data_IF_644331501617
#
_entry.id   IF_644331501617
#
_cell.length_a   1.000
_cell.length_b   1.000
_cell.length_c   1.000
_cell.angle_alpha   90.00
_cell.angle_beta   90.00
_cell.angle_gamma   90.00
#
_symmetry.space_group_name_H-M   'P 1'
#
loop_
_entity.id
_entity.type
_entity.pdbx_description
1 polymer ?
#
# COMPACT_ATOMS: atom_id res chain seq x y z
N UNK A 1 9.80 0.76 -11.97
CA UNK A 1 8.94 1.59 -13.13
C UNK A 1 9.72 2.04 -13.99
N UNK A 2 9.57 1.46 -15.32
CA UNK A 2 9.94 1.68 -16.60
C UNK A 2 9.03 3.28 -17.56
N UNK A 3 9.61 4.51 -17.18
CA UNK A 3 8.95 4.97 -17.84
C UNK A 3 9.32 5.42 -19.03
N UNK A 4 8.91 4.99 -20.49
CA UNK A 4 9.30 5.30 -21.82
C UNK A 4 8.47 6.37 -22.48
N UNK A 5 9.31 7.34 -22.18
CA UNK A 5 9.11 8.93 -22.88
C UNK A 5 9.04 9.18 -24.54
N UNK A 6 8.02 8.65 -24.97
CA UNK A 6 7.97 9.28 -26.46
C UNK A 6 8.06 9.93 -27.19
N UNK A 7 9.15 10.39 -28.09
CA UNK A 7 9.76 11.79 -28.56
C UNK A 7 8.28 12.53 -29.74
N UNK A 8 7.90 13.35 -29.95
CA UNK A 8 6.99 13.97 -30.98
C UNK A 8 8.54 14.59 -31.81
N UNK A 9 8.31 13.68 -33.61
CA UNK A 9 8.59 14.23 -34.58
C UNK A 9 8.39 15.12 -35.48
N UNK A 10 8.79 16.39 -35.41
CA UNK A 10 8.57 17.31 -36.48
C UNK A 10 8.87 17.17 -37.73
N UNK A 11 8.46 17.18 -38.95
CA UNK A 11 9.54 17.64 -40.08
C UNK A 11 8.69 18.12 -41.40
N UNK A 12 8.78 19.73 -41.57
CA UNK A 12 8.46 20.34 -42.81
C UNK A 12 7.17 20.51 -43.53
N UNK A 13 6.17 21.82 -43.89
CA UNK A 13 5.93 22.23 -44.36
C UNK A 13 5.38 23.65 -44.13
N UNK A 14 5.94 24.46 -45.49
CA UNK A 14 5.99 26.00 -45.56
C UNK A 14 5.79 26.52 -47.12
N UNK A 15 5.23 27.39 -46.99
CA UNK A 15 4.28 28.13 -46.57
C UNK A 15 3.54 28.58 -47.84
N UNK A 16 1.77 29.15 -47.53
CA UNK A 16 1.39 29.92 -48.24
C UNK A 16 0.80 31.46 -47.89
N UNK A 17 1.16 32.55 -47.89
CA UNK A 17 0.95 33.68 -47.70
C UNK A 17 -0.09 34.46 -47.77
N UNK A 18 -0.16 35.10 -46.28
CA UNK A 18 -1.34 36.61 -46.20
C UNK A 18 -0.88 37.28 -45.24
N UNK A 19 -0.65 38.25 -45.93
CA UNK A 19 -0.29 39.75 -45.33
C UNK A 19 -1.16 40.27 -44.39
N UNK A 20 -0.99 40.92 -43.18
CA UNK A 20 -1.93 41.81 -42.56
C UNK A 20 -1.00 42.18 -41.15
N UNK A 21 -0.77 43.38 -41.45
CA UNK A 21 -1.01 44.54 -40.24
C UNK A 21 -0.54 43.80 -38.79
N UNK A 22 0.76 44.30 -38.88
CA UNK A 22 1.73 44.40 -37.50
C UNK A 22 0.91 45.38 -35.78
N UNK A 23 0.36 45.08 -34.68
CA UNK A 23 0.63 45.79 -34.03
C UNK A 23 1.40 44.96 -32.65
N UNK A 24 2.02 45.77 -32.34
CA UNK A 24 2.04 45.99 -31.11
C UNK A 24 3.53 44.55 -30.20
N UNK A 25 4.51 44.59 -29.80
CA UNK A 25 5.49 44.16 -28.97
C UNK A 25 4.61 44.13 -27.78
N UNK A 26 4.23 42.91 -26.67
CA UNK A 26 3.87 43.28 -25.19
C UNK A 26 5.43 42.84 -24.60
N UNK A 27 6.40 43.34 -24.33
CA UNK A 27 7.35 43.55 -23.78
C UNK A 27 6.45 43.40 -22.55
N UNK A 28 6.71 42.70 -21.77
CA UNK A 28 6.66 42.39 -20.18
C UNK A 28 5.88 41.16 -19.82
N UNK A 29 7.05 40.97 -18.60
CA UNK A 29 7.32 39.49 -18.44
C UNK A 29 5.90 38.85 -17.83
N UNK A 30 5.48 38.45 -18.56
CA UNK A 30 4.84 37.24 -17.89
C UNK A 30 5.55 35.33 -17.63
N UNK A 31 6.19 35.65 -17.22
CA UNK A 31 6.91 34.36 -16.47
C UNK A 31 6.16 34.32 -15.16
N UNK A 32 5.07 34.32 -15.09
CA UNK A 32 4.60 33.06 -13.80
C UNK A 32 5.38 32.65 -13.46
N UNK A 33 6.11 32.60 -12.49
CA UNK A 33 6.51 31.98 -11.69
C UNK A 33 5.62 31.12 -11.07
N UNK A 34 4.83 30.20 -11.69
CA UNK A 34 3.82 29.29 -10.94
C UNK A 34 4.28 28.73 -10.08
N UNK A 35 4.43 28.92 -8.59
CA UNK A 35 5.38 28.34 -7.58
C UNK A 35 3.95 26.94 -7.19
N UNK A 36 3.62 25.98 -8.25
CA UNK A 36 3.09 24.70 -7.45
C UNK A 36 3.35 24.51 -6.12
N UNK A 37 2.40 23.66 -5.58
CA UNK A 37 2.39 23.57 -3.86
C UNK A 37 3.95 23.33 -3.75
N UNK A 38 4.30 24.35 -3.06
CA UNK A 38 5.97 23.97 -2.56
C UNK A 38 5.78 23.37 -1.17
N UNK A 39 5.82 21.94 -1.55
CA UNK A 39 5.98 21.64 -0.10
C UNK A 39 7.14 21.78 0.83
N UNK A 40 6.30 22.81 1.80
CA UNK A 40 7.63 23.17 3.01
C UNK A 40 7.10 22.07 4.08
N UNK A 41 8.51 21.43 4.18
CA UNK A 41 8.38 20.66 4.99
C UNK A 41 8.35 21.21 6.46
N UNK A 42 7.67 21.17 6.67
CA UNK A 42 7.21 21.17 8.41
C UNK A 42 7.52 20.82 9.25
N UNK A 43 7.28 20.65 10.82
CA UNK A 43 8.09 19.13 11.59
C UNK A 43 6.85 17.76 11.74
N UNK A 44 5.46 17.99 10.64
CA UNK A 44 5.20 17.24 10.52
C UNK A 44 5.06 16.29 8.97
N UNK A 45 6.55 16.74 8.40
CA UNK A 45 6.93 15.40 7.19
C UNK A 45 6.66 14.36 7.82
N UNK A 46 6.20 13.45 7.02
CA UNK A 46 6.19 11.48 7.27
C UNK A 46 7.28 11.05 6.96
N UNK A 47 7.61 11.84 5.78
CA UNK A 47 9.00 11.01 5.52
C UNK A 47 10.34 11.48 6.67
N UNK A 48 10.61 12.79 7.02
CA UNK A 48 11.28 13.54 7.39
C UNK A 48 11.31 12.56 9.49
N UNK A 49 10.10 12.68 9.57
CA UNK A 49 9.43 11.73 10.75
C UNK A 49 9.83 10.07 10.91
N UNK A 50 9.41 9.67 9.87
CA UNK A 50 9.97 7.91 9.57
C UNK A 50 11.57 7.81 9.47
N UNK A 51 12.30 8.80 8.72
CA UNK A 51 13.67 9.24 8.42
C UNK A 51 14.54 8.90 9.93
N UNK A 52 13.95 10.12 10.87
CA UNK A 52 14.82 10.15 11.87
C UNK A 52 13.99 8.95 12.98
N UNK A 53 13.23 8.46 12.99
CA UNK A 53 12.70 7.78 14.43
C UNK A 53 12.92 6.48 13.70
N UNK A 54 13.27 6.05 12.58
CA UNK A 54 13.27 4.61 11.65
C UNK A 54 14.11 4.16 11.39
N UNK A 55 14.87 5.08 10.34
CA UNK A 55 15.57 4.90 9.59
C UNK A 55 17.43 4.76 10.35
N UNK A 56 17.24 6.03 11.28
CA UNK A 56 18.65 6.05 11.80
C UNK A 56 18.86 4.85 12.75
N UNK A 57 17.53 4.56 13.41
CA UNK A 57 17.79 3.70 14.55
C UNK A 57 17.30 2.30 13.94
N UNK A 58 17.53 1.62 13.04
CA UNK A 58 16.73 0.35 12.11
C UNK A 58 17.20 -0.90 12.92
N UNK A 59 18.25 -0.57 14.08
CA UNK A 59 18.58 -1.66 14.65
C UNK A 59 17.97 -1.89 15.83
N UNK A 60 18.06 -0.84 16.79
CA UNK A 60 17.11 -1.03 17.94
C UNK A 60 15.78 -0.60 17.24
N UNK A 61 14.68 -0.21 16.30
CA UNK A 61 13.69 -0.11 16.12
C UNK A 61 13.31 -1.36 15.75
N UNK A 62 13.95 -2.60 15.19
CA UNK A 62 13.80 -3.69 14.60
C UNK A 62 13.95 -4.50 15.84
N UNK A 63 15.17 -4.76 16.99
CA UNK A 63 14.77 -5.13 18.33
C UNK A 63 13.42 -4.54 19.19
N UNK A 64 13.09 -3.63 19.24
CA UNK A 64 11.90 -3.15 19.56
C UNK A 64 10.62 -3.91 19.36
N UNK A 65 10.43 -3.94 17.99
CA UNK A 65 9.87 -4.32 17.39
C UNK A 65 9.39 -6.47 17.37
N UNK A 66 10.24 -6.76 17.12
CA UNK A 66 10.53 -8.01 17.52
C UNK A 66 9.75 -8.42 19.13
N UNK A 67 10.58 -7.73 20.28
CA UNK A 67 10.09 -7.71 22.04
C UNK A 67 8.74 -7.32 21.65
N UNK A 68 7.72 -6.68 20.91
CA UNK A 68 6.61 -6.25 21.12
C UNK A 68 6.00 -7.37 20.17
N UNK A 69 6.25 -7.93 19.24
CA UNK A 69 5.91 -9.06 18.82
C UNK A 69 5.51 -10.34 19.58
N UNK A 70 6.61 -10.56 20.01
CA UNK A 70 6.68 -11.50 21.16
C UNK A 70 5.72 -11.55 22.54
N UNK A 71 6.25 -10.36 23.09
CA UNK A 71 5.49 -9.89 24.14
C UNK A 71 3.43 -9.98 24.06
N UNK A 72 3.30 -9.45 22.77
CA UNK A 72 2.05 -9.46 22.28
C UNK A 72 1.30 -10.80 21.99
N UNK A 73 2.72 -11.84 21.47
CA UNK A 73 1.82 -13.14 20.92
C UNK A 73 2.09 -14.09 22.24
N UNK A 74 2.59 -13.92 23.12
CA UNK A 74 3.23 -14.68 24.00
C UNK A 74 2.15 -16.30 24.49
N UNK A 75 1.15 -15.69 24.24
CA UNK A 75 -0.15 -16.78 24.69
C UNK A 75 -0.54 -17.41 23.26
N UNK A 76 -0.02 -17.69 22.64
CA UNK A 76 -0.50 -17.92 20.93
C UNK A 76 0.28 -19.57 21.34
N UNK A 77 -0.65 -20.31 20.38
CA UNK A 77 -0.12 -21.66 20.77
C UNK A 77 1.22 -22.42 19.73
N UNK A 78 1.27 -21.50 18.83
CA UNK A 78 3.04 -21.41 18.21
C UNK A 78 3.96 -21.13 19.36
N UNK A 79 3.99 -20.07 19.54
CA UNK A 79 5.23 -19.97 20.97
C UNK A 79 5.06 -20.71 22.21
N UNK A 80 4.17 -21.18 22.37
CA UNK A 80 3.89 -22.20 23.70
C UNK A 80 4.76 -23.41 22.79
N UNK A 81 4.04 -23.83 21.79
CA UNK A 81 4.66 -25.23 21.15
C UNK A 81 6.44 -25.03 20.64
N UNK A 82 6.36 -24.02 20.70
CA UNK A 82 8.11 -23.73 20.34
C UNK A 82 9.22 -23.93 21.60
N UNK A 83 8.32 -23.83 22.88
CA UNK A 83 8.81 -24.03 24.47
C UNK A 83 9.34 -22.54 24.51
N UNK A 84 9.63 -21.10 23.86
CA UNK A 84 10.39 -20.30 24.73
C UNK A 84 10.22 -19.52 25.57
N UNK A 85 10.96 -19.99 26.30
CA UNK A 85 10.80 -19.64 27.93
C UNK A 85 11.17 -18.02 28.64
N UNK A 86 11.83 -16.97 27.61
CA UNK A 86 12.32 -16.04 28.30
C UNK A 86 10.90 -14.83 28.44
N UNK A 87 9.80 -15.13 27.88
CA UNK A 87 8.59 -14.40 28.08
C UNK A 87 8.65 -13.94 29.77
N UNK A 88 8.83 -14.93 30.57
CA UNK A 88 9.28 -15.18 31.85
C UNK A 88 9.79 -14.02 32.73
N UNK A 89 10.53 -13.06 32.19
CA UNK A 89 10.45 -11.28 32.91
C UNK A 89 9.33 -10.70 32.48
N UNK A 90 8.47 -10.65 33.91
CA UNK A 90 7.58 -9.80 33.91
C UNK A 90 8.21 -8.39 33.78
N UNK A 91 9.06 -7.89 33.08
CA UNK A 91 9.58 -6.75 32.76
C UNK A 91 8.87 -5.43 32.23
N UNK A 92 7.70 -4.65 32.20
CA UNK A 92 7.25 -3.42 32.13
C UNK A 92 8.23 -2.20 32.38
N UNK A 93 9.67 -2.93 32.43
CA UNK A 93 10.70 -1.72 32.76
C UNK A 93 11.14 -1.15 31.01
N UNK A 94 10.33 0.40 31.13
CA UNK A 94 11.21 1.29 29.65
C UNK A 94 12.26 1.00 29.51
N UNK A 95 13.01 0.53 29.67
CA UNK A 95 14.61 0.51 29.79
C UNK A 95 15.26 -1.09 30.41
N UNK A 96 15.24 -1.83 29.18
CA UNK A 96 16.18 -2.90 29.07
C UNK A 96 17.64 -2.50 29.01
N UNK A 97 18.68 -3.52 29.64
CA UNK A 97 20.09 -3.41 29.13
C UNK A 97 20.64 -3.40 27.84
N UNK A 98 21.60 -2.86 27.75
CA UNK A 98 22.09 -3.57 26.27
C UNK A 98 22.39 -5.41 26.32
N UNK A 99 22.91 -5.68 27.30
CA UNK A 99 23.34 -6.76 27.71
C UNK A 99 22.14 -7.98 27.34
N UNK A 100 20.94 -7.53 28.46
CA UNK A 100 19.76 -8.42 28.01
C UNK A 100 18.81 -7.95 26.87
N UNK A 101 19.28 -7.30 26.20
CA UNK A 101 19.07 -7.49 24.27
C UNK A 101 19.56 -8.22 23.63
N UNK A 102 20.61 -8.32 23.79
CA UNK A 102 21.86 -9.39 22.95
C UNK A 102 21.34 -10.42 22.85
N UNK A 103 20.93 -10.95 24.33
CA UNK A 103 21.25 -12.00 24.96
C UNK A 103 19.43 -12.53 24.50
N UNK A 104 19.00 -11.53 24.64
CA UNK A 104 17.19 -11.96 23.73
C UNK A 104 17.21 -12.11 22.30
N UNK A 105 17.68 -11.36 21.83
CA UNK A 105 18.50 -11.59 20.48
C UNK A 105 18.98 -13.13 19.15
N UNK A 106 19.85 -13.17 20.32
CA UNK A 106 21.08 -14.45 20.14
C UNK A 106 19.53 -15.79 20.40
N UNK A 107 18.97 -16.01 21.89
CA UNK A 107 18.44 -16.59 22.15
C UNK A 107 16.50 -16.58 21.09
N UNK A 108 16.87 -16.07 20.64
CA UNK A 108 15.50 -15.59 19.34
C UNK A 108 16.02 -16.44 17.93
N UNK A 109 17.17 -16.08 17.55
CA UNK A 109 17.78 -16.78 16.69
C UNK A 109 18.40 -18.13 16.63
N UNK A 110 18.49 -18.47 18.04
CA UNK A 110 18.66 -20.01 18.28
C UNK A 110 17.86 -21.10 18.24
N UNK A 111 16.26 -20.55 19.15
CA UNK A 111 15.04 -21.04 18.88
C UNK A 111 14.03 -21.09 18.09
N UNK A 112 14.17 -19.87 17.14
CA UNK A 112 13.38 -19.89 16.02
C UNK A 112 13.93 -19.83 14.62
N UNK A 113 14.47 -21.11 14.07
CA UNK A 113 15.13 -21.25 12.81
C UNK A 113 14.14 -20.27 11.69
N UNK A 114 14.89 -20.23 10.35
CA UNK A 114 14.07 -19.58 9.25
C UNK A 114 13.13 -20.99 8.95
N UNK A 115 11.53 -21.17 8.55
CA UNK A 115 10.62 -21.68 7.87
C UNK A 115 10.15 -21.31 7.00
N UNK A 116 9.09 -22.14 6.48
CA UNK A 116 8.59 -22.10 5.73
C UNK A 116 7.29 -22.11 5.43
N UNK A 117 6.13 -21.71 4.60
CA UNK A 117 4.81 -21.85 4.98
C UNK A 117 4.09 -22.98 5.87
N UNK A 118 4.63 -24.19 4.80
CA UNK A 118 3.74 -25.52 5.59
C UNK A 118 4.12 -25.77 7.05
N UNK A 119 5.25 -25.16 8.08
CA UNK A 119 5.74 -25.25 9.41
C UNK A 119 4.05 -24.52 9.97
N UNK A 120 3.51 -23.46 9.29
CA UNK A 120 2.31 -23.14 9.80
C UNK A 120 1.25 -23.09 9.26
N UNK A 121 0.87 -24.25 8.12
CA UNK A 121 -0.13 -24.42 7.49
C UNK A 121 -1.23 -24.84 8.66
N UNK A 122 -0.63 -26.17 9.33
CA UNK A 122 -2.00 -26.46 10.37
C UNK A 122 -2.88 -25.51 11.05
N UNK A 123 -2.05 -24.64 12.20
CA UNK A 123 -2.19 -23.45 12.21
C UNK A 123 -3.26 -22.87 11.93
N UNK A 124 -2.78 -22.16 10.52
CA UNK A 124 -4.13 -21.45 9.37
C UNK A 124 -4.87 -22.59 8.98
N UNK A 125 -5.32 -23.42 8.91
CA UNK A 125 -6.13 -24.71 8.31
C UNK A 125 -6.91 -24.21 9.50
N UNK A 126 -6.28 -24.84 10.72
CA UNK A 126 -7.35 -24.63 12.13
C UNK A 126 -8.22 -23.44 11.84
N UNK A 127 -7.21 -22.34 12.28
CA UNK A 127 -7.78 -20.85 12.24
C UNK A 127 -8.78 -20.38 10.89
N UNK A 128 -8.54 -21.11 9.67
CA UNK A 128 -9.92 -20.88 8.73
C UNK A 128 -10.84 -22.10 8.98
N UNK A 129 -10.56 -23.43 8.82
CA UNK A 129 -11.78 -23.97 8.95
C UNK A 129 -12.80 -24.43 10.01
N UNK A 130 -11.79 -24.17 11.27
CA UNK A 130 -12.58 -24.34 12.58
C UNK A 130 -12.66 -23.05 13.39
N UNK A 131 -12.48 -21.66 12.93
CA UNK A 131 -12.29 -20.74 13.50
C UNK A 131 -11.26 -20.50 14.82
N UNK A 132 -10.31 -21.44 14.61
CA UNK A 132 -9.76 -21.41 16.05
C UNK A 132 -8.79 -20.23 16.12
N UNK A 133 -8.59 -19.39 17.54
CA UNK A 133 -8.26 -18.18 17.26
C UNK A 133 -7.08 -18.29 18.08
N UNK A 134 -5.87 -17.31 18.72
CA UNK A 134 -5.19 -16.82 19.32
C UNK A 134 -4.09 -18.56 18.98
N UNK A 135 -3.65 -18.62 17.73
CA UNK A 135 -2.61 -19.81 17.23
C UNK A 135 -1.63 -19.16 16.69
N UNK A 136 -1.91 -18.24 15.93
CA UNK A 136 -0.15 -17.31 15.22
C UNK A 136 -0.31 -15.64 15.91
N UNK A 137 -1.52 -15.27 15.91
CA UNK A 137 -1.68 -14.24 16.71
C UNK A 137 -2.79 -14.17 17.35
N UNK A 138 -2.33 -13.47 18.42
CA UNK A 138 -3.24 -12.60 19.33
C UNK A 138 -4.29 -11.72 19.04
N UNK A 139 -3.97 -10.84 18.04
CA UNK A 139 -4.93 -9.93 16.96
C UNK A 139 -6.56 -10.83 16.42
N UNK A 140 -7.02 -9.86 16.16
CA UNK A 140 -8.41 -10.49 14.98
C UNK A 140 -7.40 -10.33 14.07
N UNK A 141 -7.82 -11.78 13.41
CA UNK A 141 -7.89 -11.48 12.05
C UNK A 141 -8.70 -11.28 10.95
N UNK A 142 -8.39 -9.87 10.43
CA UNK A 142 -9.65 -9.23 9.42
C UNK A 142 -9.94 -9.87 8.43
N UNK A 143 -9.02 -10.63 7.74
CA UNK A 143 -8.85 -11.30 6.01
C UNK A 143 -7.23 -12.17 5.87
N UNK A 144 -7.82 -13.18 4.93
CA UNK A 144 -6.96 -13.94 4.62
C UNK A 144 -6.29 -14.07 2.94
N UNK A 145 -4.72 -13.97 2.94
CA UNK A 145 -5.00 -13.08 1.59
C UNK A 145 -4.16 -14.52 1.28
N UNK A 146 -4.93 -14.53 -0.25
CA UNK A 146 -4.77 -15.71 -0.95
C UNK A 146 -3.23 -15.36 -1.71
N UNK A 147 -1.90 -15.93 -1.71
CA UNK A 147 -1.25 -16.01 -2.79
C UNK A 147 -1.23 -17.11 -3.69
N UNK A 148 -1.06 -16.29 -4.82
CA UNK A 148 -0.98 -16.88 -6.58
C UNK A 148 -0.29 -17.72 -6.55
N UNK A 149 0.19 -18.95 -5.65
CA UNK A 149 0.55 -20.32 -6.01
C UNK A 149 0.47 -21.48 -6.87
N UNK A 150 0.40 -21.21 -8.19
CA UNK A 150 0.50 -21.85 -9.18
C UNK A 150 0.34 -23.44 -8.89
N UNK A 151 0.80 -24.05 -7.68
CA UNK A 151 0.89 -25.83 -7.96
C UNK A 151 0.52 -25.85 -6.24
N UNK A 152 -0.28 -26.33 -5.93
CA UNK A 152 -0.78 -26.79 -4.96
C UNK A 152 -1.39 -26.24 -3.94
N UNK A 153 -2.26 -26.70 -2.49
CA UNK A 153 -2.94 -26.24 -1.53
C UNK A 153 -3.35 -24.27 -1.68
N UNK A 154 -3.88 -23.65 -2.28
CA UNK A 154 -3.69 -22.32 -1.59
C UNK A 154 -3.08 -21.61 -0.07
N UNK A 155 -1.93 -20.95 -0.25
CA UNK A 155 -1.66 -20.09 0.77
C UNK A 155 -1.79 -19.41 1.26
N UNK A 156 -2.76 -19.70 2.46
CA UNK A 156 -3.76 -18.34 3.12
C UNK A 156 -2.94 -17.75 4.50
N UNK A 157 -2.29 -16.14 4.19
CA UNK A 157 -1.62 -15.17 4.82
C UNK A 157 -2.82 -14.76 5.69
N UNK A 158 -2.89 -15.16 6.84
CA UNK A 158 -3.91 -13.78 8.15
C UNK A 158 -3.23 -12.51 8.21
N UNK A 159 -4.10 -11.94 7.76
CA UNK A 159 -3.75 -10.40 7.81
C UNK A 159 -4.73 -9.70 9.63
N UNK A 160 -3.85 -9.29 10.08
CA UNK A 160 -4.58 -8.16 11.26
C UNK A 160 -4.48 -7.12 11.17
N UNK A 161 -5.77 -6.54 11.91
CA UNK A 161 -6.00 -4.92 11.78
C UNK A 161 -5.06 -4.42 11.90
N UNK A 162 -3.87 -4.56 13.19
CA UNK A 162 -3.02 -3.49 13.27
C UNK A 162 -2.15 -3.50 12.51
N UNK A 163 -2.32 -4.42 10.96
CA UNK A 163 -1.25 -4.11 9.83
C UNK A 163 -1.63 -2.62 9.19
N UNK A 164 -3.08 -2.66 9.31
CA UNK A 164 -3.48 -1.33 8.21
C UNK A 164 -2.72 -0.03 8.95
N UNK A 165 -2.63 0.05 10.05
CA UNK A 165 -1.37 1.51 10.33
C UNK A 165 -0.16 1.60 9.95
N UNK A 166 0.12 0.05 9.72
CA UNK A 166 1.99 0.14 9.11
C UNK A 166 1.76 0.19 7.49
N UNK A 167 0.71 -0.30 6.96
CA UNK A 167 0.49 0.00 5.66
C UNK A 167 0.13 1.41 5.25
N UNK A 168 -0.69 1.98 6.11
CA UNK A 168 -0.98 3.39 5.76
C UNK A 168 0.13 4.32 5.76
N UNK A 169 0.98 4.27 7.05
CA UNK A 169 2.16 4.71 7.35
C UNK A 169 3.44 4.96 5.86
N UNK A 170 3.22 3.55 5.48
CA UNK A 170 4.26 2.94 4.12
C UNK A 170 3.98 3.61 2.81
N UNK A 171 2.42 3.61 2.44
CA UNK A 171 1.58 4.71 1.55
C UNK A 171 2.11 6.11 1.86
N UNK A 172 1.91 7.01 2.77
CA UNK A 172 2.16 8.36 3.10
C UNK A 172 3.63 8.51 3.20
N UNK A 173 4.50 7.69 3.86
CA UNK A 173 5.79 7.93 3.45
C UNK A 173 6.53 7.59 2.11
N UNK A 174 5.94 6.34 1.49
CA UNK A 174 6.32 6.73 0.32
C UNK A 174 5.39 7.62 -1.27
N UNK A 175 4.58 7.64 -0.97
CA UNK A 175 3.87 8.83 -1.60
C UNK A 175 4.68 10.44 -1.54
N UNK A 176 4.78 10.62 -0.15
CA UNK A 176 5.49 12.10 0.06
C UNK A 176 7.01 11.68 -0.76
N UNK A 177 7.65 10.84 -0.64
CA UNK A 177 9.04 10.79 -1.49
C UNK A 177 8.90 10.62 -2.58
N UNK A 178 8.27 10.31 -3.59
CA UNK A 178 7.45 10.32 -4.71
C UNK A 178 7.20 12.00 -5.10
N UNK A 179 6.73 12.54 -4.66
CA UNK A 179 5.79 14.35 -4.64
C UNK A 179 7.18 14.67 -4.80
N UNK A 180 8.22 14.51 -3.60
CA UNK A 180 9.79 15.21 -3.51
C UNK A 180 10.17 15.02 -4.52
N UNK A 181 10.50 14.10 -5.10
CA UNK A 181 10.89 13.46 -6.35
C UNK A 181 10.82 14.23 -7.74
N UNK A 182 9.45 14.50 -7.70
CA UNK A 182 8.80 15.14 -9.15
C UNK A 182 8.60 16.66 -9.09
N UNK A 183 9.17 17.25 -10.05
CA UNK A 183 8.49 18.69 -10.92
C UNK A 183 7.54 18.92 -10.60
N UNK A 184 7.05 20.21 -9.44
CA UNK A 184 6.04 20.98 -9.48
C UNK A 184 4.91 20.95 -10.93
N UNK A 185 4.97 20.70 -12.01
CA UNK A 185 4.35 20.64 -13.09
C UNK A 185 4.06 19.06 -12.69
N UNK A 186 4.14 18.40 -12.46
CA UNK A 186 3.92 17.13 -12.26
C UNK A 186 2.71 16.63 -11.33
N UNK A 187 2.08 17.88 -10.46
CA UNK A 187 1.03 17.60 -9.72
C UNK A 187 -0.52 17.69 -10.53
N UNK A 188 -1.58 17.30 -10.70
CA UNK A 188 -2.41 17.50 -11.35
C UNK A 188 -3.24 19.04 -11.19
N UNK A 189 -3.77 19.62 -12.04
CA UNK A 189 -4.65 20.71 -11.75
C UNK A 189 -5.83 20.38 -12.03
N UNK A 190 -6.75 21.53 -10.84
CA UNK A 190 -7.92 20.82 -10.44
C UNK A 190 -8.81 20.28 -11.51
N UNK A 191 -8.89 20.67 -12.89
CA UNK A 191 -9.56 19.83 -13.86
C UNK A 191 -9.39 18.75 -14.15
N UNK A 192 -7.82 18.08 -14.19
CA UNK A 192 -7.34 16.78 -14.45
C UNK A 192 -8.03 15.56 -13.71
N UNK A 193 -7.82 14.90 -14.43
CA UNK A 193 -8.00 13.64 -13.10
C UNK A 193 -7.26 12.34 -13.49
N UNK A 194 -7.05 11.47 -12.64
CA UNK A 194 -6.34 10.59 -12.13
C UNK A 194 -6.80 9.21 -13.31
N UNK A 195 -6.03 8.46 -13.85
CA UNK A 195 -6.91 7.27 -13.84
C UNK A 195 -6.17 6.04 -13.05
N UNK A 196 -6.79 5.37 -12.80
CA UNK A 196 -6.05 4.16 -12.29
C UNK A 196 -6.81 3.06 -12.04
N UNK A 197 -5.92 1.74 -13.23
CA UNK A 197 -7.27 0.56 -13.55
C UNK A 197 -7.38 -0.30 -12.42
N UNK A 198 -8.77 0.00 -11.86
CA UNK A 198 -8.54 -1.25 -10.71
C UNK A 198 -9.21 -2.54 -11.07
N UNK A 199 -8.82 -3.69 -10.42
CA UNK A 199 -9.39 -4.91 -10.39
C UNK A 199 -11.02 -4.81 -9.49
N UNK A 200 -11.82 -4.81 -10.47
CA UNK A 200 -13.56 -5.22 -10.21
C UNK A 200 -13.42 -5.80 -8.68
N UNK A 201 -14.44 -5.69 -7.70
CA UNK A 201 -14.56 -5.96 -6.37
C UNK A 201 -15.75 -7.26 -6.55
N UNK A 202 -15.39 -8.21 -5.76
CA UNK A 202 -16.23 -9.14 -5.82
C UNK A 202 -16.44 -10.15 -4.37
N UNK A 203 -16.41 -8.31 -3.54
CA UNK A 203 -16.64 -8.80 -2.01
C UNK A 203 -17.60 -10.09 -1.76
N UNK A 204 -18.66 -10.49 -2.44
CA UNK A 204 -19.70 -11.27 -2.16
C UNK A 204 -19.53 -12.33 -2.79
N UNK A 205 -18.78 -12.44 -3.38
CA UNK A 205 -17.94 -13.77 -3.84
C UNK A 205 -16.55 -14.06 -3.26
N UNK A 206 -16.08 -13.40 -2.44
CA UNK A 206 -15.03 -13.84 -1.53
C UNK A 206 -15.53 -14.94 -0.48
N UNK A 207 -14.49 -16.11 -0.70
CA UNK A 207 -14.57 -17.20 -0.15
C UNK A 207 -14.67 -16.74 1.48
N UNK A 208 -15.16 -17.52 2.33
CA UNK A 208 -15.48 -17.10 3.85
C UNK A 208 -15.09 -18.05 4.55
N UNK A 209 -13.94 -17.77 5.34
CA UNK A 209 -13.44 -18.78 6.46
C UNK A 209 -14.87 -19.25 7.53
N UNK A 210 -14.63 -19.80 8.34
CA UNK A 210 -15.76 -20.41 9.41
C UNK A 210 -16.34 -19.22 10.00
N UNK A 211 -15.31 -18.46 10.59
CA UNK A 211 -15.73 -17.29 11.28
C UNK A 211 -16.19 -16.01 10.53
N UNK A 212 -16.56 -16.26 9.34
CA UNK A 212 -17.25 -15.10 8.21
C UNK A 212 -15.86 -13.98 8.04
N UNK A 213 -14.62 -13.94 8.40
CA UNK A 213 -13.76 -13.33 7.80
C UNK A 213 -12.67 -14.02 6.49
N UNK A 214 -13.15 -12.81 5.64
CA UNK A 214 -13.11 -12.87 4.11
C UNK A 214 -11.52 -13.31 3.59
N UNK A 215 -12.03 -14.36 2.55
CA UNK A 215 -10.50 -14.58 1.90
C UNK A 215 -10.61 -14.51 0.47
N UNK A 216 -9.34 -14.13 0.16
CA UNK A 216 -9.00 -13.41 -1.13
C UNK A 216 -7.71 -12.95 -1.59
N UNK A 217 -7.03 -12.42 -2.56
CA UNK A 217 -6.00 -12.09 -3.20
C UNK A 217 -5.33 -11.02 -2.08
N UNK A 218 -4.06 -10.87 -2.28
CA UNK A 218 -3.39 -10.13 -1.34
C UNK A 218 -3.69 -8.55 -1.90
N UNK A 219 -3.61 -8.17 -3.63
CA UNK A 219 -4.23 -7.40 -3.83
C UNK A 219 -5.23 -5.99 -3.38
N UNK A 220 -6.35 -7.52 -3.41
CA UNK A 220 -7.86 -7.37 -2.91
C UNK A 220 -8.12 -6.65 -1.52
N UNK A 221 -7.12 -6.84 -0.64
CA UNK A 221 -7.12 -7.20 0.82
C UNK A 221 -7.45 -5.42 1.12
N UNK A 222 -7.37 -4.81 0.80
CA UNK A 222 -7.44 -3.11 1.09
C UNK A 222 -9.12 -2.37 0.44
N UNK A 223 -9.11 -3.48 -0.43
CA UNK A 223 -10.51 -3.15 -0.92
C UNK A 223 -11.39 -3.66 0.04
N UNK A 224 -11.04 -4.80 0.31
CA UNK A 224 -12.08 -5.36 1.88
C UNK A 224 -12.08 -4.49 3.03
N UNK A 225 -11.63 -4.02 2.84
CA UNK A 225 -11.49 -3.10 4.37
C UNK A 225 -11.18 -1.86 3.94
N UNK A 226 -12.27 -1.16 4.39
CA UNK A 226 -12.68 0.63 4.63
C UNK A 226 -11.32 0.85 5.26
N UNK A 227 -10.31 1.77 4.17
CA UNK A 227 -9.23 1.90 4.33
C UNK A 227 -9.33 3.04 5.84
N UNK A 228 -10.41 4.16 5.82
CA UNK A 228 -10.84 4.90 6.71
C UNK A 228 -12.19 5.64 6.26
N UNK A 229 -12.86 6.32 6.90
CA UNK A 229 -14.16 7.01 6.65
C UNK A 229 -13.71 8.06 5.55
N UNK A 230 -14.60 7.56 3.77
CA UNK A 230 -13.98 9.23 3.07
C UNK A 230 -13.64 8.69 2.17
N UNK A 231 -13.13 7.79 2.19
CA UNK A 231 -11.40 7.13 1.30
C UNK A 231 -12.22 7.45 -0.29
N UNK A 232 -13.42 6.65 -0.13
CA UNK A 232 -14.06 6.66 -1.40
C UNK A 232 -14.59 7.67 -2.25
N UNK A 233 -14.70 8.74 -1.53
CA UNK A 233 -15.39 9.72 -1.50
C UNK A 233 -14.33 10.58 -2.07
N UNK A 234 -12.14 10.23 -1.91
CA UNK A 234 -11.94 11.01 -2.55
C UNK A 234 -11.24 10.63 -3.98
N UNK A 235 -11.57 9.23 -3.49
CA UNK A 235 -11.09 8.24 -4.63
C UNK A 235 -11.95 8.72 -5.93
N UNK A 236 -12.91 8.61 -5.51
CA UNK A 236 -14.33 9.64 -6.46
C UNK A 236 -14.04 10.73 -7.43
N UNK A 237 -13.42 11.96 -6.52
CA UNK A 237 -13.36 13.34 -6.48
C UNK A 237 -12.10 13.15 -7.62
N UNK A 238 -11.00 12.42 -7.24
CA UNK A 238 -9.96 12.80 -7.90
C UNK A 238 -10.09 11.74 -9.61
N UNK A 239 -10.74 10.65 -9.42
CA UNK A 239 -10.47 9.47 -10.21
C UNK A 239 -11.44 9.68 -11.54
N UNK A 240 -11.45 9.07 -12.34
CA UNK A 240 -12.17 8.98 -13.71
C UNK A 240 -13.85 8.74 -13.47
N UNK A 241 -13.86 7.78 -12.48
CA UNK A 241 -15.10 7.44 -12.16
C UNK A 241 -15.48 7.06 -10.89
N UNK A 242 -16.68 6.78 -10.20
CA UNK A 242 -17.16 6.97 -9.71
C UNK A 242 -16.54 5.82 -8.51
N UNK A 243 -16.08 4.83 -7.40
CA UNK A 243 -15.20 4.23 -6.71
C UNK A 243 -16.34 3.06 -6.22
N UNK A 244 -17.48 3.29 -6.40
CA UNK A 244 -18.84 3.05 -5.70
C UNK A 244 -19.17 1.76 -7.12
N UNK A 245 -19.56 2.67 -8.13
CA UNK A 245 -19.70 2.14 -9.40
C UNK A 245 -18.46 1.03 -9.78
N UNK A 246 -17.05 1.15 -9.55
CA UNK A 246 -16.49 -0.08 -9.51
C UNK A 246 -16.24 -0.81 -9.11
N UNK A 247 -16.73 -0.54 -7.96
CA UNK A 247 -17.28 -1.82 -6.96
C UNK A 247 -18.35 -2.57 -7.33
N UNK A 248 -19.25 -2.20 -7.77
CA UNK A 248 -20.38 -2.75 -8.45
C UNK A 248 -20.05 -3.76 -9.25
N UNK A 249 -19.07 -3.53 -9.84
CA UNK A 249 -19.01 -4.38 -11.21
C UNK A 249 -18.24 -5.10 -10.82
N UNK A 250 -19.00 -6.68 -10.67
CA UNK A 250 -18.54 -8.10 -10.07
C UNK A 250 -17.15 -8.81 -11.20
N UNK A 251 -18.19 -8.43 -12.35
CA UNK A 251 -17.27 -9.23 -13.84
C UNK A 251 -16.03 -8.12 -14.11
N UNK A 252 -14.76 -8.35 -14.48
CA UNK A 252 -13.58 -8.26 -14.11
C UNK A 252 -13.25 -7.37 -15.78
N UNK A 253 -13.77 -7.99 -16.95
CA UNK A 253 -13.84 -7.75 -18.33
C UNK A 253 -14.66 -6.59 -18.51
N UNK A 254 -15.80 -6.86 -18.02
CA UNK A 254 -16.96 -5.60 -18.33
C UNK A 254 -16.03 -4.75 -17.17
N UNK A 255 -15.60 -4.61 -15.88
CA UNK A 255 -15.29 -3.76 -15.15
C UNK A 255 -14.25 -2.73 -15.86
N UNK A 256 -13.17 -3.53 -16.33
CA UNK A 256 -12.22 -3.22 -17.03
C UNK A 256 -13.23 -2.36 -18.46
N UNK A 257 -13.12 -2.74 -19.22
CA UNK A 257 -14.29 -2.04 -20.39
C UNK A 257 -14.80 -0.79 -19.75
N UNK A 258 -15.78 -0.80 -18.72
CA UNK A 258 -16.08 0.16 -17.93
C UNK A 258 -15.54 1.27 -18.11
N UNK A 259 -13.68 0.95 -17.14
CA UNK A 259 -12.92 2.05 -16.99
C UNK A 259 -12.53 2.50 -18.01
N UNK A 260 -12.29 1.59 -18.84
CA UNK A 260 -11.33 2.08 -20.20
C UNK A 260 -11.93 3.28 -21.16
N UNK A 261 -13.67 2.79 -21.51
CA UNK A 261 -14.27 3.90 -21.70
C UNK A 261 -14.42 4.92 -21.37
N UNK A 262 -14.71 5.36 -20.15
CA UNK A 262 -14.58 7.05 -19.25
C UNK A 262 -12.85 7.20 -19.03
N UNK A 263 -11.99 6.43 -19.13
CA UNK A 263 -10.79 7.14 -19.46
C UNK A 263 -10.71 7.94 -20.69
N UNK A 264 -11.27 6.84 -21.79
CA UNK A 264 -11.39 8.03 -23.62
C UNK A 264 -12.13 8.79 -23.45
N UNK A 265 -13.02 9.24 -22.60
CA UNK A 265 -14.15 10.03 -22.46
C UNK A 265 -13.64 11.27 -21.86
N UNK A 266 -13.08 11.45 -20.66
CA UNK A 266 -11.91 12.40 -20.13
C UNK A 266 -10.49 13.22 -20.86
N UNK A 267 -10.66 14.10 -21.17
CA UNK A 267 -9.96 15.06 -22.20
C UNK A 267 -8.58 15.03 -21.38
N UNK A 268 -8.46 15.41 -19.80
CA UNK A 268 -7.58 15.52 -19.05
C UNK A 268 -6.49 14.61 -18.07
N UNK A 269 -6.27 13.58 -18.58
CA UNK A 269 -5.77 12.68 -17.73
C UNK A 269 -4.38 13.15 -17.30
N UNK A 270 -4.08 13.49 -15.85
CA UNK A 270 -2.74 13.70 -15.58
C UNK A 270 -1.66 12.39 -15.23
N UNK A 271 -2.19 11.23 -14.92
CA UNK A 271 -1.45 10.44 -14.84
C UNK A 271 -2.26 9.13 -14.89
N UNK A 272 -2.03 7.70 -15.20
CA UNK A 272 -2.43 6.61 -15.06
C UNK A 272 -1.48 5.80 -14.43
N UNK A 273 -2.43 4.68 -13.78
CA UNK A 273 -1.81 3.36 -13.36
C UNK A 273 -2.32 2.34 -13.45
N UNK A 274 -1.20 0.83 -13.43
CA UNK A 274 -2.31 -0.25 -13.47
C UNK A 274 -0.92 -0.66 -12.59
N UNK A 275 -1.40 -1.74 -11.76
CA UNK A 275 -0.79 -2.36 -10.50
C UNK A 275 0.32 -3.32 -10.81
N UNK A 276 0.07 -3.70 -12.73
CA UNK A 276 1.00 -4.79 -12.65
C UNK A 276 1.25 -4.33 -13.96
N UNK A 277 2.38 -3.69 -14.85
CA UNK A 277 3.05 -3.94 -16.03
C UNK A 277 3.19 -5.25 -16.95
N UNK A 278 2.23 -5.26 -17.68
CA UNK A 278 2.68 -6.90 -18.37
C UNK A 278 3.94 -6.82 -19.18
N UNK A 279 5.28 -7.33 -18.95
CA UNK A 279 6.74 -7.22 -19.78
C UNK A 279 6.38 -8.67 -20.36
#
# INVERSE_FOLDING_TARGET
ATYVKLRSTHDDAQPASFNGTKPGIPTDNEQLTREGPRYRPGDKDPFVSYYRNSLCNLQKVNNDLLRKIFKKNRSCAYLADQSISFLSSNEDSSSISNEEEYLFIDEFRQKLPLTTYENYRDYIDRMVDTGEKNLLSSDKIVYYASSSGTTGKIKLLPITSAMFKHVFMLFNVGQVAIWRSLPASSFPLDHQRLFSLQSGKRFNAFLRSKDGTPIGPFSQFMSALSFFPGSKLIGSSLGILDYELIEGISDFETSTFVQLVFALTVQDISSYSVTFSNA
#
